data_IF_543613511149
#
_entry.id   IF_543613511149
#
_cell.length_a   1.000
_cell.length_b   1.000
_cell.length_c   1.000
_cell.angle_alpha   90.00
_cell.angle_beta   90.00
_cell.angle_gamma   90.00
#
_symmetry.space_group_name_H-M   'P 1'
#
loop_
_entity.id
_entity.type
_entity.pdbx_description
1 polymer ?
#
# COMPACT_ATOMS: atom_id res chain seq x y z
N UNK A 1 -2.36 -3.93 2.60
CA UNK A 1 -2.05 -5.63 2.81
C UNK A 1 -3.50 -5.54 2.06
N UNK A 2 -3.03 -6.90 1.03
CA UNK A 2 -4.20 -7.42 -0.03
C UNK A 2 -4.25 -9.19 0.67
N UNK A 3 -4.91 -9.83 1.31
CA UNK A 3 -4.76 -10.99 0.56
C UNK A 3 -6.14 -11.25 1.75
N UNK A 4 -5.73 -13.12 2.28
CA UNK A 4 -6.79 -13.96 3.14
C UNK A 4 -5.77 -14.54 4.52
N UNK A 5 -4.78 -14.54 4.54
CA UNK A 5 -3.60 -15.42 5.50
C UNK A 5 -4.06 -14.57 6.51
N UNK A 6 -5.09 -14.26 7.48
CA UNK A 6 -4.58 -13.44 8.77
C UNK A 6 -3.99 -13.63 9.65
N UNK A 7 -3.32 -14.86 10.00
CA UNK A 7 -1.96 -15.31 10.98
C UNK A 7 -0.67 -14.54 10.17
N UNK A 8 -0.55 -14.39 9.15
CA UNK A 8 0.44 -14.03 8.02
C UNK A 8 0.54 -12.79 8.69
N UNK A 9 -0.66 -11.91 8.13
CA UNK A 9 -0.61 -10.25 8.61
C UNK A 9 -1.10 -9.57 10.02
N UNK A 10 -0.99 -10.77 10.85
CA UNK A 10 -1.27 -10.22 12.32
C UNK A 10 0.03 -10.14 12.94
N UNK A 11 0.97 -11.08 12.61
CA UNK A 11 2.65 -11.26 13.19
C UNK A 11 3.06 -9.73 12.24
N UNK A 12 2.81 -9.48 10.88
CA UNK A 12 3.59 -8.79 10.64
C UNK A 12 3.10 -7.06 10.86
N UNK A 13 2.22 -7.13 11.41
CA UNK A 13 1.08 -5.76 11.50
C UNK A 13 2.05 -5.41 13.30
N UNK A 14 2.28 -6.28 13.78
CA UNK A 14 2.99 -6.53 15.29
C UNK A 14 4.17 -5.53 15.16
N UNK A 15 5.10 -6.46 14.28
CA UNK A 15 5.97 -5.23 13.90
C UNK A 15 6.01 -3.99 13.21
N UNK A 16 5.43 -3.61 12.38
CA UNK A 16 4.86 -2.61 11.68
C UNK A 16 4.26 -1.28 12.26
N UNK A 17 3.30 -1.37 13.63
CA UNK A 17 2.99 -0.60 14.44
C UNK A 17 4.36 -0.26 15.73
N UNK A 18 5.46 -1.18 15.52
CA UNK A 18 6.34 -1.06 16.97
C UNK A 18 7.12 0.02 16.93
N UNK A 19 7.20 0.82 18.61
CA UNK A 19 7.89 2.03 18.07
C UNK A 19 9.48 2.11 17.15
N UNK A 20 9.98 1.21 17.21
CA UNK A 20 10.78 1.19 16.16
C UNK A 20 10.61 1.91 14.84
N UNK A 21 10.00 0.47 13.85
CA UNK A 21 9.50 1.03 12.71
C UNK A 21 8.91 2.42 12.58
N UNK A 22 7.89 2.84 13.60
CA UNK A 22 8.00 4.62 13.65
C UNK A 22 9.02 4.88 13.78
N UNK A 23 9.84 4.88 14.19
CA UNK A 23 11.30 5.84 14.49
C UNK A 23 11.70 5.50 12.84
N UNK A 24 12.18 4.71 12.21
CA UNK A 24 12.40 4.67 11.09
C UNK A 24 11.63 5.55 9.57
N UNK A 25 10.34 5.32 10.30
CA UNK A 25 9.79 6.36 9.27
C UNK A 25 9.76 7.84 9.64
N UNK A 26 10.05 7.97 10.57
CA UNK A 26 10.03 9.89 11.11
C UNK A 26 11.18 9.89 10.47
N UNK A 27 12.53 9.23 10.52
CA UNK A 27 13.66 9.51 10.00
C UNK A 27 13.60 10.19 8.80
N UNK A 28 13.10 9.60 7.89
CA UNK A 28 12.73 9.88 6.80
C UNK A 28 11.94 10.95 6.99
N UNK A 29 11.24 11.52 7.72
CA UNK A 29 10.37 12.70 7.58
C UNK A 29 8.61 12.33 7.21
N UNK A 30 8.52 10.99 7.42
CA UNK A 30 7.56 10.38 7.31
C UNK A 30 6.55 10.48 9.09
N UNK A 31 5.12 10.36 9.01
CA UNK A 31 4.22 10.82 10.30
C UNK A 31 4.46 9.41 11.31
N UNK A 32 4.78 8.47 10.62
CA UNK A 32 4.84 7.20 11.07
C UNK A 32 4.26 5.84 10.04
N UNK A 33 4.18 5.17 10.02
CA UNK A 33 3.78 3.82 9.15
C UNK A 33 2.01 4.51 9.41
N UNK A 34 1.30 4.00 8.41
CA UNK A 34 0.00 3.54 8.36
C UNK A 34 -0.18 1.91 7.27
N UNK A 35 -1.30 1.36 7.55
CA UNK A 35 -1.99 0.64 7.57
C UNK A 35 -3.27 0.00 6.94
N UNK A 36 -3.32 0.41 5.69
CA UNK A 36 -4.80 0.22 4.49
C UNK A 36 -4.67 -1.29 4.36
N UNK A 37 -5.83 -1.66 5.02
CA UNK A 37 -6.26 -3.70 4.82
C UNK A 37 -7.25 -3.65 3.14
N UNK A 38 -7.06 -4.69 2.70
CA UNK A 38 -7.80 -4.30 1.49
C UNK A 38 -8.12 -6.18 1.85
N UNK A 39 -9.24 -6.51 0.81
CA UNK A 39 -10.28 -7.64 0.69
C UNK A 39 -10.41 -8.42 2.34
N UNK A 40 -10.23 -9.75 2.03
CA UNK A 40 -10.47 -10.23 3.46
C UNK A 40 -9.96 -10.37 4.50
N UNK A 41 -8.08 -9.80 4.38
CA UNK A 41 -7.67 -9.84 5.50
C UNK A 41 -8.01 -7.92 6.14
N UNK A 42 -8.52 -7.24 5.28
CA UNK A 42 -8.85 -5.71 5.69
C UNK A 42 -10.06 -6.22 6.66
N UNK A 43 -10.89 -6.79 5.59
CA UNK A 43 -11.91 -6.83 6.64
C UNK A 43 -11.92 -7.36 8.14
N UNK A 44 -11.31 -8.81 8.07
CA UNK A 44 -10.54 -9.25 9.29
C UNK A 44 -10.31 -8.24 10.31
N UNK A 45 -9.43 -7.39 10.05
CA UNK A 45 -9.01 -6.50 10.67
C UNK A 45 -9.80 -5.43 11.60
N UNK A 46 -10.58 -5.14 10.90
CA UNK A 46 -11.58 -4.26 11.37
C UNK A 46 -12.35 -5.06 12.68
N UNK A 47 -12.54 -6.32 12.26
CA UNK A 47 -13.17 -7.23 13.55
C UNK A 47 -12.41 -7.87 14.80
N UNK A 48 -10.92 -7.49 14.36
CA UNK A 48 -10.27 -7.65 15.60
C UNK A 48 -9.87 -6.65 16.65
N UNK A 49 -10.23 -6.56 18.25
CA UNK A 49 -9.44 -5.65 19.03
C UNK A 49 -8.45 -5.43 18.75
N UNK A 50 -7.33 -6.26 18.70
CA UNK A 50 -5.43 -6.15 18.73
C UNK A 50 -5.17 -5.56 17.36
N UNK A 51 -6.23 -5.31 16.48
CA UNK A 51 -5.85 -5.04 15.29
C UNK A 51 -5.93 -3.31 14.80
N UNK A 52 -6.88 -2.74 15.75
CA UNK A 52 -7.80 -1.46 16.43
C UNK A 52 -6.31 -0.72 16.99
N UNK A 53 -5.52 -0.37 15.56
CA UNK A 53 -4.50 0.58 16.32
C UNK A 53 -4.11 1.80 15.35
N UNK A 54 -3.90 3.15 16.30
CA UNK A 54 -3.64 3.98 15.17
C UNK A 54 -2.91 4.06 14.02
N UNK A 55 -2.44 3.06 13.45
CA UNK A 55 -2.01 2.81 12.34
C UNK A 55 -2.18 2.14 11.15
N UNK A 56 -3.66 1.90 11.64
CA UNK A 56 -4.69 0.89 11.25
C UNK A 56 -5.80 1.85 10.38
N UNK A 57 -5.54 2.45 8.68
CA UNK A 57 -6.46 3.40 9.00
C UNK A 57 -7.70 2.79 8.22
N UNK A 58 -8.16 1.51 7.97
CA UNK A 58 -9.34 1.37 8.04
C UNK A 58 -9.10 0.41 6.74
N UNK A 59 -10.37 0.17 6.24
CA UNK A 59 -10.53 -1.19 5.26
C UNK A 59 -11.00 -0.78 3.62
N UNK A 60 -10.20 -0.82 2.82
CA UNK A 60 -10.24 -0.29 1.48
C UNK A 60 -11.69 -0.96 0.98
N UNK A 61 -12.07 -2.16 1.41
CA UNK A 61 -12.97 -2.65 0.72
C UNK A 61 -13.05 -3.83 -0.15
N UNK A 62 -13.72 -3.89 -0.97
CA UNK A 62 -13.28 -5.34 -1.98
C UNK A 62 -11.93 -4.78 -3.67
N UNK A 63 -12.03 -5.28 -4.18
CA UNK A 63 -10.88 -5.33 -5.66
C UNK A 63 -10.92 -3.95 -6.16
N UNK A 64 -12.20 -3.74 -6.23
CA UNK A 64 -12.21 -2.11 -7.10
C UNK A 64 -12.51 -1.06 -6.33
N UNK A 65 -12.33 -1.23 -4.93
CA UNK A 65 -11.81 -0.03 -4.10
C UNK A 65 -10.85 0.12 -3.66
N UNK A 66 -9.76 -1.12 -3.73
CA UNK A 66 -9.04 -1.36 -3.18
C UNK A 66 -7.64 -0.66 -4.70
N UNK A 67 -8.42 -1.22 -5.63
CA UNK A 67 -7.38 -0.36 -6.88
C UNK A 67 -7.45 1.28 -7.08
N UNK A 68 -9.28 1.26 -6.33
CA UNK A 68 -9.12 3.13 -6.15
C UNK A 68 -7.77 3.59 -5.12
N UNK A 69 -7.72 3.16 -4.01
CA UNK A 69 -6.43 3.56 -3.30
C UNK A 69 -5.17 3.48 -3.65
N UNK A 70 -5.18 2.32 -4.18
CA UNK A 70 -3.76 1.92 -5.15
C UNK A 70 -3.41 3.06 -5.96
N UNK A 71 -4.63 3.80 -6.54
CA UNK A 71 -4.40 4.67 -8.09
C UNK A 71 -4.02 5.90 -7.28
N UNK A 72 -4.42 6.48 -6.41
CA UNK A 72 -4.15 8.19 -5.67
C UNK A 72 -2.95 7.98 -5.79
N UNK A 73 -1.89 7.12 -5.51
CA UNK A 73 -0.23 7.24 -5.20
C UNK A 73 0.10 6.81 -3.83
N UNK A 74 -0.84 7.48 -2.69
CA UNK A 74 -0.43 7.29 -1.58
C UNK A 74 -0.15 6.34 -0.71
N UNK A 75 -0.07 4.60 -1.73
CA UNK A 75 0.64 3.67 -0.94
C UNK A 75 2.01 3.70 -1.10
N UNK A 76 2.62 3.15 -0.24
CA UNK A 76 4.35 3.32 -0.88
C UNK A 76 5.23 1.49 -0.80
N UNK A 77 4.16 0.54 -0.10
CA UNK A 77 4.23 -0.43 -0.27
C UNK A 77 2.88 -1.90 -0.40
N UNK A 78 2.82 -2.43 -1.29
CA UNK A 78 1.62 -3.24 -1.28
C UNK A 78 2.17 -4.50 -0.84
N UNK A 79 2.15 -5.23 0.37
CA UNK A 79 1.90 -6.80 0.73
C UNK A 79 1.09 -7.50 0.21
N UNK A 80 1.00 -8.04 -0.33
CA UNK A 80 0.11 -9.32 -0.90
C UNK A 80 0.26 -10.80 -0.67
N UNK A 81 -0.57 -11.84 -0.94
CA UNK A 81 -0.61 -13.30 -1.25
C UNK A 81 -0.87 -13.65 -2.02
N UNK A 82 -1.11 -14.97 -2.08
CA UNK A 82 -2.41 -15.78 -3.74
C UNK A 82 -2.98 -15.61 -3.37
N UNK A 83 -4.04 -15.06 -2.34
CA UNK A 83 -5.84 -15.50 -2.78
C UNK A 83 -6.12 -13.63 -2.01
N UNK A 84 -7.48 -13.90 -2.95
CA UNK A 84 -7.88 -12.19 -2.52
C UNK A 84 -6.89 -11.11 -3.33
N UNK A 85 -6.59 -11.57 -4.12
CA UNK A 85 -5.42 -10.09 -4.96
C UNK A 85 -6.48 -9.49 -5.81
N UNK A 86 -6.28 -8.11 -5.95
CA UNK A 86 -6.26 -7.15 -6.38
C UNK A 86 -6.18 -7.53 -7.74
N UNK A 87 -7.03 -7.68 -8.86
CA UNK A 87 -6.95 -7.68 -10.75
C UNK A 87 -5.58 -6.28 -11.04
N UNK A 88 -5.95 -5.58 -10.73
CA UNK A 88 -5.46 -4.32 -11.12
C UNK A 88 -3.67 -4.31 -10.43
N UNK A 89 -3.48 -4.78 -9.44
CA UNK A 89 -1.93 -4.51 -8.36
C UNK A 89 -0.96 -4.54 -9.51
N UNK A 90 -0.81 -5.52 -9.88
CA UNK A 90 0.69 -5.26 -11.06
C UNK A 90 0.71 -4.20 -12.12
N UNK A 91 -0.30 -3.53 -12.53
CA UNK A 91 -0.12 -3.07 -13.66
C UNK A 91 0.01 -1.35 -12.88
N UNK A 92 -0.95 -1.14 -11.94
CA UNK A 92 -1.09 0.08 -11.37
C UNK A 92 0.39 0.09 -10.50
N UNK A 93 0.49 -0.83 -9.80
CA UNK A 93 1.73 -0.55 -9.01
C UNK A 93 3.25 -0.11 -10.29
N UNK A 94 3.50 -0.63 -10.87
CA UNK A 94 4.23 -0.77 -12.11
C UNK A 94 4.30 1.02 -13.01
N UNK A 95 2.93 1.11 -12.76
CA UNK A 95 2.63 2.56 -13.42
C UNK A 95 3.30 3.69 -12.31
N UNK A 96 2.87 3.47 -11.12
CA UNK A 96 3.07 4.15 -9.79
C UNK A 96 4.49 4.11 -9.76
N UNK A 97 5.42 3.16 -9.82
CA UNK A 97 6.66 2.36 -9.15
C UNK A 97 5.98 2.24 -7.82
N UNK A 98 5.36 1.64 -7.37
CA UNK A 98 4.90 0.92 -6.19
C UNK A 98 5.39 -0.59 -5.83
N UNK A 99 6.49 -0.35 -4.97
CA UNK A 99 7.03 -1.90 -4.52
C UNK A 99 5.59 -2.91 -4.48
N UNK A 100 5.73 -4.01 -4.50
CA UNK A 100 5.27 -4.88 -4.17
C UNK A 100 5.94 -6.07 -3.74
N UNK A 101 5.63 -6.26 -2.26
CA UNK A 101 5.62 -8.12 -1.92
C UNK A 101 5.00 -8.81 -2.19
N UNK A 102 5.01 -9.98 -2.40
CA UNK A 102 4.55 -11.44 -2.39
C UNK A 102 4.52 -12.02 -0.69
N UNK A 103 4.61 -12.55 -0.13
CA UNK A 103 4.40 -13.16 0.98
C UNK A 103 4.25 -14.78 0.87
N UNK A 104 4.35 -15.26 -0.34
CA UNK A 104 3.88 -16.51 -0.77
C UNK A 104 4.61 -16.98 -1.96
N UNK A 105 5.02 -18.29 -2.40
CA UNK A 105 5.38 -18.67 -3.18
C UNK A 105 4.40 -19.55 -3.99
N UNK A 106 2.81 -19.39 -4.13
CA UNK A 106 1.92 -20.10 -4.39
C UNK A 106 1.67 -19.08 -6.05
N UNK A 107 1.31 -18.06 -5.89
CA UNK A 107 0.63 -17.21 -6.85
C UNK A 107 1.94 -16.23 -7.26
N UNK A 108 2.37 -16.39 -8.65
CA UNK A 108 3.41 -15.57 -9.52
C UNK A 108 3.11 -14.29 -9.57
N UNK A 109 3.52 -13.41 -9.27
CA UNK A 109 2.98 -12.22 -9.95
C UNK A 109 3.95 -11.38 -10.78
N UNK A 110 4.10 -10.73 -11.51
CA UNK A 110 5.21 -10.15 -13.03
C UNK A 110 6.19 -9.38 -11.92
N UNK A 111 5.60 -8.68 -11.29
CA UNK A 111 6.69 -7.62 -10.72
C UNK A 111 6.53 -7.20 -9.32
N UNK A 112 6.04 -8.60 -8.47
CA UNK A 112 6.51 -8.51 -7.06
C UNK A 112 7.91 -9.11 -6.70
N UNK A 113 8.29 -8.81 -5.72
CA UNK A 113 9.32 -9.36 -4.69
C UNK A 113 8.76 -10.63 -3.97
N UNK A 114 9.42 -11.36 -4.27
CA UNK A 114 9.02 -12.93 -3.68
C UNK A 114 9.75 -12.99 -1.76
N UNK A 115 8.91 -12.97 -1.09
CA UNK A 115 9.58 -13.78 0.23
C UNK A 115 8.47 -14.49 1.23
N UNK A 116 8.43 -15.75 0.68
CA UNK A 116 7.50 -16.76 1.49
C UNK A 116 7.83 -16.14 3.13
N UNK A 117 6.67 -16.43 3.58
CA UNK A 117 6.62 -15.71 5.18
C UNK A 117 6.55 -17.30 5.58
N UNK A 118 7.09 -17.44 6.86
CA UNK A 118 7.60 -18.47 7.94
C UNK A 118 7.53 -17.66 9.11
N UNK A 119 7.16 -18.24 10.07
CA UNK A 119 7.67 -18.13 11.65
C UNK A 119 8.55 -17.99 11.90
N UNK A 120 9.58 -18.87 11.85
CA UNK A 120 11.00 -18.67 12.12
C UNK A 120 11.69 -17.09 11.12
N UNK A 121 11.06 -16.76 9.99
CA UNK A 121 11.59 -15.73 9.14
C UNK A 121 10.60 -13.96 10.04
N UNK A 122 9.93 -14.16 10.87
CA UNK A 122 9.08 -13.51 11.22
C UNK A 122 9.96 -12.14 11.64
N UNK A 123 11.45 -11.73 11.91
CA UNK A 123 12.04 -10.47 12.11
C UNK A 123 12.93 -10.34 11.36
N UNK A 124 13.65 -11.01 10.31
CA UNK A 124 13.52 -10.65 9.22
C UNK A 124 13.20 -10.19 8.16
N UNK A 125 11.98 -10.93 8.01
CA UNK A 125 10.77 -10.57 7.23
C UNK A 125 9.92 -9.14 7.62
N UNK A 126 10.00 -9.15 8.50
CA UNK A 126 8.99 -7.69 9.22
C UNK A 126 10.78 -6.53 8.88
N UNK A 127 11.97 -6.76 9.46
CA UNK A 127 12.31 -5.99 8.88
C UNK A 127 13.02 -5.15 7.54
N UNK A 128 12.68 -5.86 6.58
CA UNK A 128 12.74 -6.32 5.58
C UNK A 128 11.65 -5.41 4.71
N UNK A 129 10.19 -5.87 5.03
CA UNK A 129 9.02 -4.82 4.64
C UNK A 129 9.25 -3.32 5.33
N UNK A 130 9.87 -3.50 6.55
CA UNK A 130 9.49 -2.12 7.15
C UNK A 130 10.53 -1.29 6.63
N UNK A 131 11.98 -1.33 6.13
CA UNK A 131 12.98 -0.56 5.39
C UNK A 131 12.77 -0.50 4.02
N UNK A 132 11.70 -1.73 3.06
CA UNK A 132 11.31 -1.34 1.83
C UNK A 132 10.26 0.12 2.09
N UNK A 133 9.55 -0.24 2.91
CA UNK A 133 8.58 0.92 2.51
C UNK A 133 8.87 2.30 3.13
N UNK A 134 9.61 2.65 3.73
CA UNK A 134 10.55 3.43 4.16
C UNK A 134 11.10 4.06 2.90
N UNK A 135 12.06 3.37 2.74
CA UNK A 135 12.97 3.54 1.10
C UNK A 135 12.00 3.83 0.42
N UNK A 136 10.57 3.09 -0.01
CA UNK A 136 9.83 3.71 -0.97
C UNK A 136 8.79 5.23 -0.40
N UNK A 137 8.64 5.61 0.54
CA UNK A 137 7.92 7.07 0.96
C UNK A 137 9.07 7.75 0.72
N UNK A 138 10.52 7.72 0.90
CA UNK A 138 11.74 8.32 0.96
C UNK A 138 12.29 8.52 -0.92
N UNK A 139 12.34 7.66 -1.21
CA UNK A 139 12.64 7.93 -2.67
C UNK A 139 10.92 8.78 -3.67
N UNK A 140 9.99 8.79 -3.12
CA UNK A 140 8.14 9.20 -3.61
C UNK A 140 8.72 11.15 -3.41
N UNK A 141 8.83 10.92 -2.50
CA UNK A 141 9.23 12.76 -2.21
C UNK A 141 10.16 13.51 -3.24
N UNK A 142 11.03 12.62 -4.44
CA UNK A 142 11.11 12.99 -5.13
C UNK A 142 11.14 12.65 -6.64
N UNK A 143 10.01 12.17 -6.51
CA UNK A 143 9.28 11.70 -7.68
C UNK A 143 8.40 13.10 -8.37
N UNK A 144 8.70 13.43 -9.13
CA UNK A 144 7.75 14.17 -9.68
C UNK A 144 6.37 13.35 -9.91
N UNK A 145 5.57 14.39 -10.00
CA UNK A 145 3.86 13.66 -10.53
C UNK A 145 3.91 13.28 -11.71
N UNK A 146 3.66 12.01 -12.07
CA UNK A 146 3.68 11.66 -13.36
C UNK A 146 2.75 11.37 -13.93
N UNK A 147 1.79 12.14 -14.79
CA UNK A 147 0.57 12.77 -15.03
C UNK A 147 0.28 11.24 -16.04
N UNK A 148 1.14 10.85 -17.14
CA UNK A 148 1.41 9.88 -17.79
C UNK A 148 0.82 8.46 -17.10
N UNK A 149 1.79 8.53 -16.30
CA UNK A 149 1.84 6.99 -15.25
C UNK A 149 0.70 6.95 -14.08
N UNK A 150 -0.25 8.34 -13.58
CA UNK A 150 -1.62 8.07 -13.34
C UNK A 150 -2.39 7.76 -14.35
N UNK A 151 -2.81 8.07 -15.43
CA UNK A 151 -3.86 7.91 -16.45
C UNK A 151 -3.30 6.48 -16.79
N UNK A 152 -2.19 6.01 -16.91
CA UNK A 152 -2.15 4.55 -17.26
C UNK A 152 -2.60 3.48 -16.81
N UNK A 153 -2.15 4.00 -15.12
CA UNK A 153 -2.58 3.26 -13.46
C UNK A 153 -4.21 3.54 -13.86
N UNK A 154 -4.83 4.41 -14.07
CA UNK A 154 -6.48 4.31 -14.37
C UNK A 154 -7.32 3.92 -15.25
N UNK A 155 -6.53 3.35 -16.57
CA UNK A 155 -6.74 2.68 -17.54
C UNK A 155 -6.70 1.56 -17.21
N UNK A 156 -6.14 0.56 -15.98
CA UNK A 156 -6.28 -0.49 -15.55
C UNK A 156 -6.89 -0.65 -14.33
N UNK A 157 -8.05 0.26 -14.01
CA UNK A 157 -9.25 0.14 -12.79
C UNK A 157 -10.31 -0.36 -14.08
N UNK A 158 -10.76 -1.78 -13.87
CA UNK A 158 -11.62 -2.68 -14.23
C UNK A 158 -12.80 -1.64 -14.37
N UNK A 159 -13.55 -0.97 -13.45
CA UNK A 159 -14.77 -0.09 -13.50
C UNK A 159 -14.71 1.17 -13.84
N UNK A 160 -15.25 1.29 -15.19
CA UNK A 160 -15.57 2.81 -15.35
C UNK A 160 -16.18 3.95 -14.80
N UNK A 161 -16.68 3.32 -13.76
CA UNK A 161 -17.18 4.79 -12.85
C UNK A 161 -16.27 5.23 -12.05
N UNK A 162 -15.68 4.15 -11.66
CA UNK A 162 -14.53 4.50 -10.54
C UNK A 162 -13.38 4.99 -11.25
N UNK A 163 -12.94 4.49 -12.51
CA UNK A 163 -12.21 5.02 -13.23
C UNK A 163 -12.00 6.32 -13.56
N UNK A 164 -13.42 6.90 -13.74
CA UNK A 164 -14.01 8.22 -13.80
C UNK A 164 -13.84 8.94 -12.38
N UNK A 165 -14.51 8.79 -11.47
CA UNK A 165 -14.06 9.25 -10.53
C UNK A 165 -13.26 9.61 -9.75
N UNK A 166 -12.31 8.54 -9.77
CA UNK A 166 -10.28 8.51 -9.34
C UNK A 166 -9.88 9.92 -10.13
N UNK A 167 -10.33 10.24 -11.85
CA UNK A 167 -9.71 10.58 -12.30
C UNK A 167 -9.74 12.20 -12.31
N UNK A 168 -10.98 12.27 -11.80
CA UNK A 168 -11.14 13.62 -11.17
C UNK A 168 -10.65 14.09 -9.94
N UNK A 169 -10.21 13.04 -8.67
CA UNK A 169 -9.57 13.18 -7.57
C UNK A 169 -8.15 13.95 -7.73
N UNK A 170 -7.67 12.65 -8.61
CA UNK A 170 -6.33 13.09 -9.27
C UNK A 170 -6.06 14.14 -10.01
N UNK A 171 -7.06 15.03 -10.95
CA UNK A 171 -6.90 16.52 -11.10
C UNK A 171 -6.95 17.36 -9.91
N UNK A 172 -8.22 17.41 -8.64
CA UNK A 172 -7.83 18.06 -7.98
C UNK A 172 -6.78 17.95 -7.04
N UNK A 173 -6.23 16.70 -6.85
CA UNK A 173 -4.90 16.88 -5.63
C UNK A 173 -3.62 17.12 -6.49
N UNK A 174 -3.78 17.29 -8.05
CA UNK A 174 -3.00 17.66 -8.85
C UNK A 174 -2.67 19.49 -8.39
N UNK A 175 -3.73 20.26 -8.69
CA UNK A 175 -4.22 21.49 -8.50
C UNK A 175 -4.06 21.93 -7.13
N UNK A 176 -4.32 21.17 -6.14
CA UNK A 176 -3.30 21.35 -4.87
C UNK A 176 -2.22 21.63 -4.39
N UNK A 177 -1.57 20.93 -5.44
CA UNK A 177 -0.01 19.82 -4.75
C UNK A 177 0.81 20.70 -6.03
N UNK A 178 0.26 21.57 -7.06
CA UNK A 178 1.21 21.93 -7.81
C UNK A 178 1.50 20.99 -8.70
N UNK A 179 2.73 21.56 -9.46
CA UNK A 179 3.50 20.74 -10.42
C UNK A 179 4.56 19.82 -9.69
N UNK A 180 4.80 20.60 -8.27
CA UNK A 180 5.76 19.85 -8.06
C UNK A 180 5.50 18.25 -6.82
N UNK A 181 6.18 17.20 -7.18
CA UNK A 181 5.87 16.05 -6.55
C UNK A 181 4.91 15.37 -5.79
N UNK A 182 4.94 14.07 -5.96
CA UNK A 182 3.75 13.06 -4.89
C UNK A 182 3.41 13.69 -3.73
N UNK A 183 3.04 14.84 -3.34
CA UNK A 183 2.85 15.00 -1.50
C UNK A 183 1.73 13.78 -1.14
N UNK A 184 1.80 13.33 -0.42
CA UNK A 184 0.99 12.33 0.46
C UNK A 184 0.10 12.77 1.13
N UNK A 185 -1.73 13.19 0.40
CA UNK A 185 -1.94 13.54 1.45
C UNK A 185 -2.57 13.12 2.39
N UNK A 186 -2.50 11.95 2.94
CA UNK A 186 -2.36 11.73 4.37
C UNK A 186 -1.47 12.05 5.53
N UNK A 187 -0.42 12.55 4.93
CA UNK A 187 0.59 12.96 5.21
C UNK A 187 -0.16 14.49 6.57
N UNK A 188 -1.24 15.57 5.52
CA UNK A 188 -1.18 16.78 5.83
C UNK A 188 -2.55 16.88 6.68
N UNK A 189 -2.90 15.65 7.22
CA UNK A 189 -4.21 15.41 7.96
C UNK A 189 -4.21 14.57 9.24
N UNK A 190 -2.97 14.41 9.69
CA UNK A 190 -2.73 13.67 10.90
C UNK A 190 -1.79 14.48 11.95
#
# INVERSE_FOLDING_TARGET
>A
IAGHQQALFNNLQEALVSPAAQQKAEAVGAKGIRIVGCTCVGQDFQVRKDACTDAFCGHAGNNYTSEAVLSTGCIDLVLSEFNCTIPGIEPICDALQIPQICLDDVAKKKNAEYMPYSFAKKKEISEYVIDKAVASYAGRKDCDFNAANCAKALESVANPALREALAKVLLEVKKENGAAGRTNPMAQHG
#
